data_IF_450504522723
#
_entry.id   IF_450504522723
#
_cell.length_a   1.000
_cell.length_b   1.000
_cell.length_c   1.000
_cell.angle_alpha   90.00
_cell.angle_beta   90.00
_cell.angle_gamma   90.00
#
_symmetry.space_group_name_H-M   'P 1'
#
loop_
_entity.id
_entity.type
_entity.pdbx_description
1 polymer ?
#
# COMPACT_ATOMS: atom_id res chain seq x y z
N UNK A 1 9.75 -37.72 13.10
CA UNK A 1 10.39 -39.19 12.45
C UNK A 1 11.09 -39.53 11.55
N UNK A 2 11.79 -40.90 11.62
CA UNK A 2 12.72 -40.90 9.73
C UNK A 2 11.31 -41.49 9.12
N UNK A 3 10.77 -41.60 8.16
CA UNK A 3 9.82 -42.13 7.23
C UNK A 3 10.82 -43.27 6.21
N UNK A 4 10.18 -44.49 5.86
CA UNK A 4 10.66 -45.28 4.63
C UNK A 4 10.24 -44.84 3.71
N UNK A 5 11.28 -45.52 2.71
CA UNK A 5 10.52 -44.76 1.09
C UNK A 5 9.08 -45.34 0.91
N UNK A 6 9.02 -47.02 1.09
CA UNK A 6 7.47 -47.40 1.40
C UNK A 6 6.68 -46.35 1.80
N UNK A 7 6.71 -45.85 2.72
CA UNK A 7 5.61 -44.85 3.35
C UNK A 7 5.47 -43.83 3.10
N UNK A 8 6.70 -43.14 2.39
CA UNK A 8 6.73 -42.29 2.05
C UNK A 8 5.83 -41.93 0.49
N UNK A 9 6.23 -43.14 -0.49
CA UNK A 9 5.52 -43.37 -1.06
C UNK A 9 4.14 -43.13 -1.24
N UNK A 10 3.51 -43.87 -0.28
CA UNK A 10 2.03 -43.99 0.24
C UNK A 10 1.50 -42.71 0.39
N UNK A 11 2.24 -41.55 1.29
CA UNK A 11 1.93 -40.58 1.87
C UNK A 11 1.41 -39.80 0.52
N UNK A 12 2.54 -39.74 -0.34
CA UNK A 12 2.77 -39.02 -1.81
C UNK A 12 1.07 -39.71 -2.39
N UNK A 13 0.86 -40.85 -2.68
CA UNK A 13 -0.31 -41.03 -3.31
C UNK A 13 -1.75 -40.42 -2.54
N UNK A 14 -1.75 -40.55 -1.20
CA UNK A 14 -3.03 -39.90 -0.74
C UNK A 14 -2.63 -38.08 -0.39
N UNK A 15 -1.38 -37.66 -0.82
CA UNK A 15 -1.60 -36.31 -0.78
C UNK A 15 -2.35 -35.62 -2.16
N UNK A 16 -3.27 -34.66 -2.22
CA UNK A 16 -3.78 -33.96 -3.44
C UNK A 16 -2.98 -33.54 -4.53
N UNK A 17 -3.30 -33.59 -5.40
CA UNK A 17 -2.72 -32.63 -6.98
C UNK A 17 -3.07 -31.43 -6.85
N UNK A 18 -2.07 -30.49 -6.27
CA UNK A 18 -1.92 -29.21 -5.81
C UNK A 18 -1.04 -28.20 -7.16
N UNK A 19 -2.10 -27.31 -7.88
CA UNK A 19 -1.39 -27.01 -9.10
C UNK A 19 -1.02 -25.31 -8.42
N UNK A 20 0.13 -25.22 -7.76
CA UNK A 20 1.47 -23.76 -7.69
C UNK A 20 0.85 -22.85 -8.40
N UNK A 21 0.67 -21.95 -7.66
CA UNK A 21 0.23 -20.06 -8.45
C UNK A 21 1.37 -19.90 -9.34
N UNK A 22 1.15 -18.97 -10.41
CA UNK A 22 1.87 -18.59 -11.61
C UNK A 22 2.49 -17.59 -10.64
N UNK A 23 4.24 -17.64 -10.42
CA UNK A 23 4.79 -16.58 -9.76
C UNK A 23 5.87 -15.98 -11.02
N UNK A 24 5.71 -14.66 -11.25
CA UNK A 24 6.35 -14.00 -12.27
C UNK A 24 7.42 -13.17 -11.65
N UNK A 25 8.86 -13.76 -11.93
CA UNK A 25 9.55 -12.75 -11.78
C UNK A 25 9.85 -11.52 -12.12
N UNK A 26 9.99 -10.26 -11.43
CA UNK A 26 9.78 -8.91 -11.79
C UNK A 26 11.37 -8.47 -11.41
N UNK A 27 11.71 -7.75 -12.52
CA UNK A 27 13.24 -7.07 -11.89
C UNK A 27 13.72 -5.69 -12.16
N UNK A 28 12.29 -4.58 -12.37
CA UNK A 28 12.09 -3.24 -12.46
C UNK A 28 10.69 -2.85 -11.85
N UNK A 29 10.15 -3.24 -11.56
CA UNK A 29 8.83 -2.30 -11.14
C UNK A 29 8.47 -2.93 -9.84
N UNK A 30 7.83 -1.73 -9.21
CA UNK A 30 6.77 -2.15 -8.48
C UNK A 30 5.35 -2.12 -8.98
N UNK A 31 4.60 -3.54 -8.86
CA UNK A 31 3.44 -3.65 -8.88
C UNK A 31 2.06 -2.48 -7.65
N UNK A 32 1.20 -2.06 -8.57
CA UNK A 32 -0.19 -1.63 -7.87
C UNK A 32 -0.85 -3.04 -6.89
N UNK A 33 -0.94 -3.32 -5.60
CA UNK A 33 -0.60 -4.17 -5.15
C UNK A 33 -1.97 -4.12 -4.19
N UNK A 34 -2.65 -4.92 -3.50
CA UNK A 34 -3.50 -4.86 -1.94
C UNK A 34 -2.54 -5.46 -1.04
N UNK A 35 -1.64 -5.94 -1.33
CA UNK A 35 -0.37 -6.45 -0.18
C UNK A 35 0.39 -7.19 -0.76
N UNK A 36 1.71 -6.76 0.14
CA UNK A 36 2.57 -6.68 -0.22
C UNK A 36 3.65 -7.85 0.96
N UNK A 37 4.08 -8.76 0.45
CA UNK A 37 4.64 -9.65 1.50
C UNK A 37 6.34 -10.24 1.44
N UNK A 38 6.71 -9.97 2.34
CA UNK A 38 8.01 -10.45 2.90
C UNK A 38 8.24 -11.88 2.59
N UNK A 39 8.86 -12.35 1.65
CA UNK A 39 9.23 -13.72 1.58
C UNK A 39 10.68 -14.17 1.81
N UNK A 40 10.83 -14.97 2.71
CA UNK A 40 12.23 -15.17 3.62
C UNK A 40 13.07 -15.95 2.66
N UNK A 41 14.19 -16.02 2.75
CA UNK A 41 14.66 -16.80 2.44
C UNK A 41 15.48 -18.46 2.68
N UNK A 42 14.61 -19.62 2.34
CA UNK A 42 14.63 -20.78 3.01
C UNK A 42 13.96 -21.63 2.31
N UNK A 43 13.79 -22.99 2.25
CA UNK A 43 13.25 -24.32 1.84
C UNK A 43 11.44 -24.03 1.93
N UNK A 44 11.12 -24.10 0.04
CA UNK A 44 9.93 -24.33 -0.02
C UNK A 44 9.36 -25.45 0.14
N UNK A 45 8.13 -25.56 1.37
CA UNK A 45 7.66 -26.31 1.54
C UNK A 45 5.97 -26.56 1.34
N UNK A 46 5.31 -27.73 1.21
CA UNK A 46 3.82 -27.90 1.58
C UNK A 46 4.15 -28.43 3.35
N UNK A 47 3.03 -27.65 4.03
CA UNK A 47 2.71 -28.23 5.34
C UNK A 47 1.54 -29.11 5.19
N UNK A 48 0.90 -30.38 5.61
CA UNK A 48 0.36 -30.86 5.66
C UNK A 48 -0.14 -31.17 6.65
N UNK A 49 -1.12 -31.14 7.34
CA UNK A 49 -2.20 -31.11 8.88
C UNK A 49 -2.91 -32.59 8.52
N UNK A 50 -2.62 -33.43 8.83
CA UNK A 50 -3.20 -34.91 8.24
C UNK A 50 -3.38 -35.87 9.43
N UNK A 51 -3.92 -37.19 9.73
CA UNK A 51 -4.00 -38.45 10.18
C UNK A 51 -2.98 -39.23 9.43
N UNK A 52 -1.78 -39.91 10.51
CA UNK A 52 -1.03 -41.02 10.06
C UNK A 52 -0.78 -41.78 10.53
N UNK A 53 -1.19 -43.23 10.38
CA UNK A 53 -2.09 -44.49 11.67
C UNK A 53 -2.96 -43.82 12.37
N UNK A 54 -2.56 -43.84 13.46
CA UNK A 54 -3.59 -43.27 14.78
C UNK A 54 -3.04 -41.69 15.13
N UNK A 55 -2.38 -41.38 14.03
CA UNK A 55 -1.69 -39.62 15.04
C UNK A 55 -1.77 -38.42 14.21
N UNK A 56 -2.45 -37.49 14.89
CA UNK A 56 -2.49 -36.36 13.98
C UNK A 56 -1.25 -35.99 13.86
N UNK A 57 -0.69 -35.72 12.77
CA UNK A 57 0.62 -35.34 12.50
C UNK A 57 0.50 -34.12 11.47
N UNK A 58 1.81 -33.37 11.85
CA UNK A 58 2.14 -32.22 10.93
C UNK A 58 3.31 -33.05 9.64
N UNK A 59 3.30 -33.02 8.33
CA UNK A 59 4.19 -33.20 7.43
C UNK A 59 4.69 -32.23 6.78
N UNK A 60 6.04 -32.42 6.60
CA UNK A 60 6.38 -30.86 5.25
C UNK A 60 7.19 -31.96 4.23
N UNK A 61 6.66 -31.45 2.97
CA UNK A 61 7.13 -31.73 1.89
C UNK A 61 7.86 -30.86 1.11
N UNK A 62 8.78 -30.72 1.25
CA UNK A 62 9.56 -29.72 0.29
C UNK A 62 9.71 -30.00 -0.74
N UNK A 63 9.81 -28.65 -1.47
CA UNK A 63 9.35 -28.88 -3.27
C UNK A 63 11.06 -28.24 -3.37
N UNK A 64 11.42 -29.34 -4.53
CA UNK A 64 12.42 -28.80 -5.31
C UNK A 64 12.18 -27.98 -6.71
N UNK A 65 13.84 -26.96 -6.61
CA UNK A 65 13.25 -26.16 -7.86
C UNK A 65 12.60 -26.42 -8.68
N UNK A 66 12.56 -27.93 -9.34
CA UNK A 66 11.47 -28.34 -10.97
C UNK A 66 10.41 -28.63 -10.12
N UNK A 67 9.71 -27.54 -8.81
CA UNK A 67 8.48 -28.05 -8.69
C UNK A 67 7.94 -29.41 -8.17
N UNK A 68 8.98 -30.46 -7.56
CA UNK A 68 8.32 -31.33 -7.73
C UNK A 68 8.34 -31.89 -6.11
N UNK A 69 8.31 -32.88 -5.29
CA UNK A 69 7.84 -33.29 -3.99
C UNK A 69 9.36 -34.05 -3.66
N UNK A 70 10.48 -33.46 -3.26
CA UNK A 70 11.62 -34.31 -2.99
C UNK A 70 11.88 -34.35 -1.47
N UNK A 71 11.36 -34.44 -0.96
CA UNK A 71 11.62 -35.24 0.98
C UNK A 71 10.55 -34.65 1.55
N UNK A 72 10.40 -35.26 2.01
CA UNK A 72 8.73 -36.08 3.66
C UNK A 72 9.40 -35.85 4.39
N UNK A 73 8.78 -35.24 6.17
CA UNK A 73 9.51 -35.28 7.18
C UNK A 73 8.17 -34.64 8.33
N UNK A 74 7.71 -36.05 9.02
CA UNK A 74 7.02 -35.30 10.04
C UNK A 74 7.82 -34.41 10.86
N UNK A 75 7.00 -33.61 11.62
CA UNK A 75 7.34 -32.18 12.20
C UNK A 75 6.45 -32.08 13.58
N UNK A 76 7.24 -31.81 14.43
CA UNK A 76 6.44 -31.30 15.63
C UNK A 76 5.77 -29.81 15.76
N UNK A 77 4.22 -29.36 15.50
CA UNK A 77 3.78 -28.40 15.53
C UNK A 77 3.21 -28.37 16.76
N UNK A 78 2.26 -27.14 17.90
CA UNK A 78 1.51 -27.30 18.06
C UNK A 78 0.11 -26.56 17.58
N UNK A 79 -0.70 -27.52 17.51
CA UNK A 79 -1.90 -27.67 16.36
C UNK A 79 -2.99 -28.23 16.96
N UNK A 80 -4.25 -27.87 16.25
CA UNK A 80 -5.32 -28.20 16.96
C UNK A 80 -5.67 -29.38 16.12
N UNK A 81 -6.22 -30.85 16.76
CA UNK A 81 -6.39 -32.16 15.84
C UNK A 81 -7.14 -31.68 15.15
N UNK A 82 -8.40 -31.10 14.55
CA UNK A 82 -9.22 -30.43 13.37
C UNK A 82 -8.56 -30.21 12.00
N UNK A 83 -7.39 -29.37 12.66
CA UNK A 83 -6.51 -29.05 11.31
C UNK A 83 -6.21 -30.76 10.45
N UNK A 84 -6.13 -31.54 11.34
CA UNK A 84 -5.88 -32.99 10.38
C UNK A 84 -6.99 -33.49 9.59
N UNK A 85 -7.85 -33.03 9.53
CA UNK A 85 -9.24 -33.43 8.48
C UNK A 85 -9.01 -32.79 7.48
N UNK A 86 -7.62 -32.25 7.02
CA UNK A 86 -7.02 -32.26 5.71
C UNK A 86 -6.54 -30.74 5.45
N UNK A 87 -5.81 -30.05 6.43
CA UNK A 87 -5.08 -28.40 6.15
C UNK A 87 -3.90 -28.63 5.27
N UNK A 88 -3.67 -28.24 4.31
CA UNK A 88 -2.68 -28.41 3.52
C UNK A 88 -2.10 -26.59 2.84
N UNK A 89 -0.86 -25.86 4.14
CA UNK A 89 -0.13 -24.63 3.46
C UNK A 89 0.97 -24.46 2.74
N UNK A 90 1.07 -23.88 2.10
CA UNK A 90 2.06 -23.79 1.05
C UNK A 90 2.94 -22.76 1.72
N UNK A 91 4.56 -22.17 1.67
CA UNK A 91 5.60 -21.34 2.44
C UNK A 91 6.59 -21.67 2.67
N UNK A 92 7.54 -21.10 3.03
CA UNK A 92 8.90 -21.05 3.17
C UNK A 92 9.19 -21.71 4.63
N UNK A 93 10.35 -22.59 5.06
CA UNK A 93 10.80 -23.09 5.77
C UNK A 93 12.37 -22.38 6.78
N UNK A 94 12.07 -21.44 7.10
CA UNK A 94 13.70 -20.78 7.01
C UNK A 94 13.69 -21.38 8.95
N UNK A 95 15.39 -20.86 8.93
CA UNK A 95 15.84 -21.38 9.85
C UNK A 95 16.53 -19.71 10.45
N UNK A 96 16.27 -19.59 12.41
CA UNK A 96 16.58 -18.37 12.76
C UNK A 96 17.14 -18.34 13.60
N UNK A 97 17.97 -17.96 14.72
CA UNK A 97 18.45 -18.46 15.71
C UNK A 97 17.97 -19.80 16.39
N UNK A 98 18.91 -20.75 15.28
CA UNK A 98 18.37 -22.18 16.14
C UNK A 98 17.07 -22.84 16.24
N UNK A 99 15.88 -21.86 15.54
CA UNK A 99 14.87 -22.07 15.48
C UNK A 99 14.11 -22.30 14.39
N UNK A 100 13.23 -23.61 14.11
CA UNK A 100 12.49 -23.45 12.34
C UNK A 100 11.65 -22.71 12.84
N UNK A 101 11.11 -21.80 11.71
CA UNK A 101 9.84 -21.44 11.61
C UNK A 101 9.47 -21.62 9.68
N UNK A 102 8.21 -21.91 9.80
CA UNK A 102 7.14 -22.11 8.60
C UNK A 102 6.41 -20.70 8.65
N UNK A 103 6.99 -19.91 7.88
CA UNK A 103 6.53 -18.88 6.84
C UNK A 103 5.09 -19.39 6.07
N UNK A 104 4.23 -19.20 6.34
CA UNK A 104 2.67 -19.45 5.47
C UNK A 104 2.38 -18.38 4.64
N UNK A 105 2.82 -18.80 3.30
CA UNK A 105 2.42 -17.89 2.43
C UNK A 105 1.07 -18.06 1.89
N UNK A 106 0.33 -18.99 1.31
CA UNK A 106 -0.69 -19.35 0.93
C UNK A 106 -1.39 -21.04 1.51
N UNK A 107 -2.49 -20.74 1.14
CA UNK A 107 -3.09 -22.14 2.12
C UNK A 107 -4.10 -22.87 0.77
N UNK A 108 -4.14 -23.96 0.95
CA UNK A 108 -5.22 -24.75 -0.79
C UNK A 108 -6.27 -25.76 -0.10
N UNK A 109 -5.76 -26.55 1.31
CA UNK A 109 -7.00 -27.02 2.04
C UNK A 109 -6.99 -26.17 3.46
N UNK A 110 -8.52 -26.56 3.92
CA UNK A 110 -8.58 -26.19 5.53
C UNK A 110 -9.74 -27.00 5.41
N UNK A 111 -9.34 -28.03 6.47
CA UNK A 111 -10.20 -29.21 7.19
C UNK A 111 -10.70 -29.98 6.09
N UNK A 112 -10.08 -30.48 4.81
CA UNK A 112 -10.69 -31.16 3.78
C UNK A 112 -11.52 -30.31 2.54
N UNK A 113 -11.78 -29.07 3.15
CA UNK A 113 -12.22 -27.72 1.65
C UNK A 113 -11.14 -27.22 0.95
N UNK A 114 -11.16 -27.20 -0.05
CA UNK A 114 -10.11 -26.77 -1.18
C UNK A 114 -10.66 -25.58 -1.14
N UNK A 115 -9.70 -24.51 -0.91
CA UNK A 115 -9.73 -22.85 -0.76
C UNK A 115 -8.42 -22.46 -1.95
N UNK A 116 -8.05 -22.92 -2.65
CA UNK A 116 -7.01 -22.70 -3.74
C UNK A 116 -7.38 -21.79 -4.37
N UNK A 117 -8.65 -21.46 -5.17
CA UNK A 117 -9.03 -20.66 -5.64
C UNK A 117 -9.86 -19.33 -4.90
N UNK A 118 -9.69 -19.29 -3.80
CA UNK A 118 -10.42 -18.51 -2.85
C UNK A 118 -9.27 -17.10 -2.98
N UNK A 119 -10.03 -15.78 -3.22
CA UNK A 119 -9.58 -14.45 -3.00
C UNK A 119 -8.18 -14.40 -1.82
N UNK A 120 -7.40 -13.84 -1.73
CA UNK A 120 -6.53 -13.88 -1.35
C UNK A 120 -6.83 -13.45 0.34
N UNK A 121 -8.00 -12.40 0.24
CA UNK A 121 -8.50 -11.80 1.47
C UNK A 121 -9.13 -12.84 2.50
N UNK A 122 -9.99 -13.90 1.70
CA UNK A 122 -10.36 -15.17 2.47
C UNK A 122 -9.45 -15.36 3.12
N UNK A 123 -8.41 -16.15 2.12
CA UNK A 123 -7.64 -17.32 2.68
C UNK A 123 -6.73 -16.21 3.93
N UNK A 124 -6.78 -15.03 4.31
CA UNK A 124 -6.10 -14.11 5.38
C UNK A 124 -6.55 -14.75 6.50
N UNK A 125 -8.36 -14.39 5.97
CA UNK A 125 -9.30 -14.11 7.03
C UNK A 125 -9.45 -16.08 7.65
N UNK A 126 -8.79 -17.02 6.71
CA UNK A 126 -8.60 -18.52 7.28
C UNK A 126 -7.51 -18.40 8.25
N UNK A 127 -6.19 -18.25 7.64
CA UNK A 127 -5.17 -17.45 8.48
C UNK A 127 -4.90 -17.06 10.08
N UNK A 128 -6.04 -15.82 10.23
CA UNK A 128 -6.18 -14.95 11.17
C UNK A 128 -7.00 -16.31 12.80
N UNK A 129 -7.65 -17.35 11.54
CA UNK A 129 -8.78 -17.97 12.48
C UNK A 129 -7.60 -19.28 13.23
N UNK A 130 -6.68 -19.78 12.55
CA UNK A 130 -5.80 -20.60 12.01
C UNK A 130 -4.93 -20.45 13.65
N UNK A 131 -4.43 -18.79 13.12
CA UNK A 131 -2.97 -18.50 14.16
C UNK A 131 -3.93 -17.90 15.78
N UNK A 132 -4.90 -17.79 15.73
CA UNK A 132 -5.76 -17.40 16.67
C UNK A 132 -6.11 -18.49 17.65
N UNK A 133 -6.48 -19.31 16.95
CA UNK A 133 -7.18 -20.07 17.93
C UNK A 133 -6.34 -22.02 17.90
N UNK A 134 -6.38 -22.36 16.33
CA UNK A 134 -5.50 -23.33 15.81
C UNK A 134 -3.99 -24.22 15.99
N UNK A 135 -3.39 -23.09 15.82
CA UNK A 135 -2.35 -23.26 15.84
C UNK A 135 -1.52 -22.18 17.17
N UNK A 136 -0.55 -22.34 18.21
CA UNK A 136 0.16 -21.86 18.87
C UNK A 136 1.48 -22.15 18.61
N UNK A 137 2.09 -20.34 18.21
CA UNK A 137 3.30 -19.96 17.93
C UNK A 137 4.53 -20.71 19.16
N UNK A 138 4.13 -21.66 19.77
CA UNK A 138 5.33 -22.66 20.22
C UNK A 138 6.48 -23.61 19.89
N UNK A 139 7.17 -23.76 20.45
CA UNK A 139 8.13 -24.68 20.26
C UNK A 139 8.65 -25.08 21.60
N UNK A 140 8.05 -26.88 21.51
CA UNK A 140 7.96 -27.59 22.79
C UNK A 140 9.73 -28.30 22.87
N UNK A 141 9.69 -28.64 21.91
CA UNK A 141 11.02 -29.61 21.32
C UNK A 141 12.32 -28.68 20.58
N UNK A 142 13.33 -29.46 19.92
CA UNK A 142 14.24 -28.77 19.37
C UNK A 142 14.15 -28.64 17.96
N UNK A 143 13.52 -29.56 17.64
CA UNK A 143 12.90 -30.47 16.00
C UNK A 143 11.41 -29.47 15.74
N UNK A 144 11.19 -29.19 16.46
CA UNK A 144 9.69 -28.17 16.75
C UNK A 144 9.93 -27.16 15.91
N UNK A 145 8.39 -27.10 14.55
CA UNK A 145 8.50 -25.62 13.87
C UNK A 145 7.14 -24.86 14.22
N UNK A 146 7.51 -23.66 14.06
CA UNK A 146 6.88 -22.38 14.33
C UNK A 146 6.42 -22.35 13.31
N UNK A 147 4.82 -22.02 13.07
CA UNK A 147 4.14 -21.87 11.81
C UNK A 147 3.82 -20.16 12.20
N UNK A 148 3.73 -19.18 11.16
CA UNK A 148 3.57 -17.47 11.08
C UNK A 148 3.10 -17.21 9.97
N UNK A 149 2.87 -16.37 10.02
CA UNK A 149 2.76 -14.94 8.49
C UNK A 149 4.22 -14.83 8.03
N UNK A 150 4.05 -14.76 6.72
CA UNK A 150 5.52 -13.46 6.48
C UNK A 150 4.50 -12.24 7.10
N UNK A 151 5.94 -10.98 6.93
CA UNK A 151 5.72 -9.38 6.79
C UNK A 151 4.64 -9.52 5.79
N UNK A 152 3.68 -8.81 5.88
CA UNK A 152 2.36 -8.20 5.15
C UNK A 152 2.25 -6.75 5.36
N UNK A 153 2.04 -5.71 4.22
CA UNK A 153 1.93 -4.75 4.15
C UNK A 153 1.56 -4.06 3.26
N UNK A 154 0.45 -3.15 2.93
CA UNK A 154 -0.14 -2.55 1.90
C UNK A 154 1.01 -1.34 1.59
N UNK A 155 1.94 -0.66 2.18
CA UNK A 155 3.39 -0.05 1.73
C UNK A 155 4.39 -0.50 1.78
N UNK A 156 5.29 -0.65 0.07
CA UNK A 156 6.35 -0.94 -0.25
C UNK A 156 7.12 -0.56 0.84
N UNK A 157 7.24 0.56 0.67
CA UNK A 157 8.20 1.73 1.68
C UNK A 157 8.30 0.67 3.10
N UNK A 158 6.87 0.79 4.09
CA UNK A 158 6.93 0.15 5.60
C UNK A 158 7.49 -0.88 5.46
N UNK A 159 7.32 -1.87 4.15
CA UNK A 159 7.62 -3.20 3.93
C UNK A 159 9.10 -3.26 4.28
N UNK A 160 9.64 -2.14 3.63
CA UNK A 160 11.69 -2.43 3.25
C UNK A 160 11.95 -1.39 4.36
N UNK A 161 11.48 -0.67 5.16
CA UNK A 161 12.01 -0.15 6.35
C UNK A 161 12.04 -1.52 7.19
N UNK A 162 11.09 -2.59 7.64
CA UNK A 162 10.70 -3.55 8.36
C UNK A 162 11.53 -4.42 7.84
N UNK A 163 12.01 -5.07 6.32
CA UNK A 163 12.83 -6.05 6.26
C UNK A 163 14.53 -5.72 6.53
N UNK A 164 14.61 -4.39 6.80
CA UNK A 164 16.05 -4.23 6.79
C UNK A 164 16.33 -4.67 8.42
N UNK A 165 15.44 -4.64 9.33
CA UNK A 165 15.81 -5.19 10.91
C UNK A 165 15.43 -6.22 10.96
N UNK A 166 14.86 -7.18 10.29
CA UNK A 166 14.72 -8.50 10.23
C UNK A 166 15.58 -9.36 10.77
N UNK A 167 16.16 -10.53 11.99
CA UNK A 167 16.70 -11.45 11.86
C UNK A 167 17.19 -12.55 11.19
N UNK A 168 16.75 -12.16 9.65
CA UNK A 168 17.05 -13.28 8.88
C UNK A 168 16.57 -12.66 7.37
N UNK A 169 17.50 -13.31 6.72
CA UNK A 169 17.03 -12.44 4.69
C UNK A 169 16.16 -12.72 4.46
N UNK A 170 15.46 -11.71 3.60
CA UNK A 170 14.39 -11.82 2.49
C UNK A 170 14.90 -12.35 0.84
N UNK A 171 14.21 -13.12 0.48
CA UNK A 171 14.65 -13.63 -0.70
C UNK A 171 14.03 -12.54 -1.43
N UNK A 172 12.35 -12.78 -1.57
CA UNK A 172 11.46 -11.73 -2.37
C UNK A 172 10.85 -10.75 -1.45
N UNK A 173 10.37 -9.65 -2.53
CA UNK A 173 9.01 -8.93 -2.04
C UNK A 173 8.13 -9.13 -3.19
N UNK A 174 7.10 -9.84 -2.53
CA UNK A 174 6.21 -10.35 -2.93
C UNK A 174 4.75 -9.53 -3.43
N UNK A 175 4.29 -9.34 -3.98
CA UNK A 175 3.13 -8.20 -4.77
C UNK A 175 1.79 -9.17 -4.94
N UNK A 176 1.11 -9.16 -4.27
CA UNK A 176 -0.25 -9.88 -4.91
C UNK A 176 -1.75 -8.54 -4.63
N UNK A 177 -2.22 -8.83 -5.49
CA UNK A 177 -3.80 -8.34 -6.01
C UNK A 177 -4.97 -8.96 -5.49
N UNK A 178 -6.25 -8.20 -4.88
CA UNK A 178 -7.30 -8.90 -4.71
C UNK A 178 -8.30 -9.40 -6.26
N UNK A 179 -7.59 -8.73 -6.97
CA UNK A 179 -8.16 -8.74 -8.70
C UNK A 179 -7.89 -9.18 -9.54
N UNK A 180 -6.30 -10.13 -9.12
CA UNK A 180 -5.59 -10.87 -10.15
C UNK A 180 -4.70 -11.94 -9.45
N UNK A 181 -5.13 -13.10 -10.16
CA UNK A 181 -4.36 -14.35 -9.32
C UNK A 181 -2.82 -14.33 -9.98
N UNK A 182 -2.25 -13.83 -10.87
CA UNK A 182 -0.80 -13.24 -10.67
C UNK A 182 -0.41 -12.62 -9.47
N UNK A 183 0.92 -13.95 -9.62
CA UNK A 183 2.15 -13.24 -8.11
C UNK A 183 3.29 -12.72 -8.41
N UNK A 184 2.89 -11.58 -8.48
CA UNK A 184 4.57 -10.94 -9.16
C UNK A 184 6.00 -10.48 -7.56
N UNK A 185 7.63 -11.63 -7.79
CA UNK A 185 8.24 -11.52 -7.36
C UNK A 185 9.21 -10.56 -7.83
N UNK A 186 9.70 -9.69 -6.41
CA UNK A 186 10.85 -8.82 -6.69
C UNK A 186 11.85 -9.19 -6.00
N UNK A 187 12.77 -9.71 -6.61
CA UNK A 187 14.17 -10.65 -5.84
C UNK A 187 14.93 -9.51 -4.69
N UNK A 188 15.28 -9.58 -3.61
CA UNK A 188 15.79 -9.01 -2.49
C UNK A 188 16.83 -9.35 -2.22
N UNK A 189 18.22 -8.63 -1.82
CA UNK A 189 18.10 -7.43 -1.83
C UNK A 189 18.24 -6.91 -3.43
N UNK A 190 17.81 -5.55 -3.24
CA UNK A 190 17.09 -5.14 -4.75
C UNK A 190 18.52 -4.16 -5.15
N UNK A 191 19.65 -4.34 -6.11
CA UNK A 191 20.71 -4.24 -6.41
C UNK A 191 20.76 -2.57 -6.17
N UNK A 192 21.87 -2.37 -5.57
CA UNK A 192 22.34 -0.70 -5.29
C UNK A 192 21.92 0.38 -6.04
N UNK A 193 22.17 -0.04 -7.43
CA UNK A 193 21.83 0.86 -8.64
C UNK A 193 20.06 1.22 -8.86
N UNK A 194 19.26 0.24 -8.06
CA UNK A 194 17.69 0.17 -8.20
C UNK A 194 17.70 0.79 -6.73
N UNK A 195 18.02 0.77 -5.65
CA UNK A 195 18.35 1.35 -4.62
C UNK A 195 17.85 2.79 -4.43
N UNK A 196 18.84 3.23 -5.13
CA UNK A 196 18.69 4.58 -5.50
C UNK A 196 17.31 5.26 -6.04
N UNK A 197 16.56 3.82 -6.68
CA UNK A 197 15.21 3.96 -7.95
C UNK A 197 13.91 3.81 -6.38
N UNK A 198 14.34 2.96 -5.46
CA UNK A 198 13.33 2.38 -4.75
C UNK A 198 13.74 3.05 -2.95
N UNK A 199 14.40 3.13 -2.69
CA UNK A 199 15.13 3.77 -1.44
C UNK A 199 15.29 5.89 -1.52
N UNK A 200 15.58 5.98 -2.69
CA UNK A 200 15.39 7.53 -3.29
C UNK A 200 13.78 7.57 -3.31
N UNK A 201 13.27 7.74 -2.62
CA UNK A 201 12.23 8.57 -2.01
C UNK A 201 11.66 7.93 -0.63
N UNK A 202 11.98 8.50 0.56
CA UNK A 202 11.29 8.41 1.53
C UNK A 202 9.93 8.38 1.45
N UNK A 203 9.27 7.01 1.50
CA UNK A 203 7.96 6.98 1.78
C UNK A 203 7.86 7.23 3.42
N UNK A 204 8.07 8.93 4.07
CA UNK A 204 6.81 9.59 4.88
C UNK A 204 5.51 9.78 4.25
N UNK A 205 4.58 8.89 4.27
CA UNK A 205 3.07 8.81 3.71
C UNK A 205 2.94 10.64 3.93
N UNK A 206 2.27 10.92 2.19
CA UNK A 206 0.74 10.83 2.34
C UNK A 206 0.50 11.12 1.08
N UNK A 207 -0.49 10.39 0.51
CA UNK A 207 -1.34 10.67 -0.28
C UNK A 207 -2.44 11.75 0.10
N UNK A 208 -1.19 12.89 0.27
CA UNK A 208 -2.04 14.23 0.61
C UNK A 208 -1.62 14.02 -1.11
N UNK A 209 -2.41 14.70 -1.89
CA UNK A 209 -2.45 15.53 -2.41
C UNK A 209 -1.22 16.60 -2.20
N UNK A 210 -0.19 16.97 -2.71
CA UNK A 210 1.14 18.05 -2.44
C UNK A 210 0.62 18.94 -1.79
N UNK A 211 0.41 19.36 -0.55
CA UNK A 211 -0.68 20.51 0.25
C UNK A 211 0.13 21.69 0.67
N UNK A 212 0.35 22.62 -0.02
CA UNK A 212 1.41 23.68 0.09
C UNK A 212 0.61 25.24 0.33
N UNK A 213 0.58 25.80 1.39
CA UNK A 213 0.16 27.11 1.77
C UNK A 213 0.54 28.00 0.99
N UNK A 214 0.03 28.70 0.47
CA UNK A 214 -0.11 30.14 -0.58
C UNK A 214 -1.02 31.16 0.11
N UNK A 215 -0.18 32.30 0.33
CA UNK A 215 -0.88 33.61 0.39
C UNK A 215 -1.32 33.79 -1.04
N UNK A 216 -3.00 34.02 -1.34
CA UNK A 216 -3.81 34.06 -2.27
C UNK A 216 -4.27 35.68 -2.43
N UNK A 217 -4.12 36.35 -3.53
CA UNK A 217 -4.65 37.97 -4.14
C UNK A 217 -5.32 37.58 -5.07
N UNK A 218 -6.58 37.98 -5.81
CA UNK A 218 -7.29 37.91 -6.40
C UNK A 218 -6.55 39.29 -7.76
N UNK A 219 -7.26 38.51 -9.35
CA UNK A 219 -7.02 39.51 -9.93
C UNK A 219 -8.57 40.38 -10.60
N UNK A 220 -8.22 41.17 -11.80
CA UNK A 220 -9.59 41.79 -12.10
C UNK A 220 -10.23 41.22 -13.01
N UNK A 221 -9.46 40.11 -13.53
CA UNK A 221 -9.36 38.91 -14.63
C UNK A 221 -10.07 37.79 -14.04
N UNK A 222 -11.79 37.29 -14.46
CA UNK A 222 -12.27 35.97 -13.44
C UNK A 222 -11.52 35.09 -13.86
N UNK A 223 -11.45 34.24 -12.42
CA UNK A 223 -10.62 33.02 -12.32
C UNK A 223 -9.23 32.89 -12.78
N UNK A 224 -8.82 34.48 -12.06
CA UNK A 224 -7.25 34.11 -12.02
C UNK A 224 -6.75 35.12 -10.80
N UNK A 225 -5.89 34.09 -9.86
CA UNK A 225 -5.61 34.60 -8.89
C UNK A 225 -3.93 34.21 -8.52
N UNK A 226 -3.37 35.05 -7.90
CA UNK A 226 -1.94 35.10 -7.18
C UNK A 226 -1.29 34.64 -6.25
N UNK A 227 -0.72 33.66 -6.77
CA UNK A 227 0.36 32.63 -5.86
C UNK A 227 1.16 33.53 -5.02
N UNK A 228 0.92 33.61 -4.03
CA UNK A 228 2.46 34.54 -3.34
C UNK A 228 3.59 33.85 -1.71
N UNK A 229 4.62 33.73 -1.82
CA UNK A 229 5.20 33.27 -1.30
C UNK A 229 6.04 33.90 -0.15
N UNK A 230 6.65 33.28 1.18
CA UNK A 230 7.68 34.05 1.93
C UNK A 230 9.21 34.27 1.64
N UNK A 231 9.60 35.81 1.59
CA UNK A 231 11.11 35.53 2.06
C UNK A 231 11.38 36.28 2.33
N UNK A 232 12.54 36.20 3.61
CA UNK A 232 12.81 36.97 4.51
C UNK A 232 12.16 38.37 4.81
N UNK A 233 11.51 38.23 5.09
CA UNK A 233 10.22 39.88 5.82
C UNK A 233 9.48 39.81 4.70
N UNK A 234 9.18 39.59 3.45
CA UNK A 234 8.12 40.60 2.60
C UNK A 234 7.11 38.71 2.23
N UNK A 235 5.99 39.41 2.35
CA UNK A 235 5.03 38.61 1.61
C UNK A 235 4.17 38.52 0.73
N UNK A 236 4.44 39.35 -0.34
CA UNK A 236 4.15 39.90 -2.15
C UNK A 236 4.75 39.79 -2.90
N UNK A 237 5.62 38.50 -2.50
CA UNK A 237 6.08 37.86 -4.21
C UNK A 237 5.77 36.96 -4.57
N UNK A 238 5.59 37.30 -6.02
CA UNK A 238 5.07 36.60 -6.78
C UNK A 238 5.32 35.42 -7.21
N UNK A 239 4.34 34.16 -6.99
CA UNK A 239 5.17 32.49 -7.47
C UNK A 239 4.61 32.38 -8.92
N UNK A 240 3.33 32.37 -9.12
CA UNK A 240 2.43 32.12 -10.01
C UNK A 240 1.08 32.76 -9.91
N UNK A 241 0.11 31.93 -10.92
CA UNK A 241 -1.06 32.24 -11.10
C UNK A 241 -1.93 30.64 -10.37
N UNK A 242 -2.54 30.48 -9.88
CA UNK A 242 -3.33 29.66 -9.46
C UNK A 242 -4.39 28.87 -10.48
N UNK A 243 -4.30 27.75 -10.48
CA UNK A 243 -4.90 26.79 -11.37
C UNK A 243 -6.46 26.22 -11.14
N UNK A 244 -7.72 26.97 -11.53
CA UNK A 244 -8.71 26.27 -11.16
C UNK A 244 -9.42 25.27 -12.04
N UNK A 245 -9.37 24.11 -11.67
CA UNK A 245 -9.86 22.88 -12.29
C UNK A 245 -11.41 22.57 -12.52
N UNK A 246 -11.94 22.72 -11.69
CA UNK A 246 -13.70 22.95 -11.78
C UNK A 246 -14.15 23.86 -11.30
N UNK A 247 -15.51 23.56 -11.78
CA UNK A 247 -16.81 25.06 -11.31
C UNK A 247 -16.52 24.87 -9.99
N UNK A 248 -16.86 23.84 -9.21
CA UNK A 248 -16.76 23.99 -7.85
C UNK A 248 -15.52 24.69 -7.14
N UNK A 249 -14.83 24.76 -7.49
CA UNK A 249 -13.53 25.26 -7.29
C UNK A 249 -13.40 26.92 -7.71
N UNK A 250 -14.19 27.25 -8.98
CA UNK A 250 -14.31 28.77 -8.91
C UNK A 250 -15.42 29.22 -8.46
N UNK A 251 -16.33 28.99 -7.77
CA UNK A 251 -17.65 29.20 -6.91
C UNK A 251 -16.64 29.28 -5.63
N UNK A 252 -15.93 28.47 -5.33
CA UNK A 252 -15.20 28.32 -4.09
C UNK A 252 -14.58 29.72 -3.57
N UNK A 253 -13.87 29.79 -4.96
CA UNK A 253 -12.69 31.44 -4.67
C UNK A 253 -13.95 32.40 -5.10
N UNK A 254 -14.68 32.37 -6.16
CA UNK A 254 -15.80 33.65 -6.52
C UNK A 254 -16.02 34.41 -4.69
N UNK A 255 -16.66 32.95 -3.86
CA UNK A 255 -17.42 33.11 -3.01
C UNK A 255 -16.16 33.91 -1.95
N UNK A 256 -15.18 33.76 -1.80
CA UNK A 256 -14.13 34.23 -0.93
C UNK A 256 -13.56 35.73 -1.70
N UNK A 257 -13.44 35.87 -2.53
CA UNK A 257 -12.57 37.42 -3.67
C UNK A 257 -13.51 38.10 -4.49
N UNK A 258 -15.11 37.49 -4.58
CA UNK A 258 -15.98 38.39 -5.78
C UNK A 258 -16.97 38.88 -4.91
N UNK A 259 -18.21 39.30 -5.31
CA UNK A 259 -19.41 39.43 -5.44
C UNK A 259 -20.09 39.11 -7.15
N UNK A 260 -21.13 37.73 -7.04
CA UNK A 260 -20.86 37.19 -8.64
C UNK A 260 -22.77 36.59 -7.86
N UNK A 261 -23.34 37.36 -7.94
CA UNK A 261 -25.49 36.54 -7.89
C UNK A 261 -24.94 35.58 -8.36
N UNK A 262 -24.65 35.76 -9.71
CA UNK A 262 -24.90 34.25 -10.52
C UNK A 262 -24.84 32.58 -10.17
N UNK A 263 -23.74 32.84 -8.73
CA UNK A 263 -23.25 31.80 -8.24
C UNK A 263 -24.07 31.29 -7.21
N UNK A 264 -24.95 32.29 -6.58
CA UNK A 264 -25.86 31.79 -5.86
C UNK A 264 -27.26 31.06 -6.82
N UNK A 265 -27.69 31.82 -8.04
CA UNK A 265 -29.04 31.25 -8.43
C UNK A 265 -28.31 31.41 -10.18
N UNK A 266 -29.09 30.67 -11.07
CA UNK A 266 -28.48 30.81 -12.40
C UNK A 266 -29.57 32.05 -13.10
N UNK A 267 -30.78 32.13 -12.33
CA UNK A 267 -32.34 32.92 -13.17
C UNK A 267 -31.58 34.13 -12.46
N UNK A 268 -30.92 34.58 -11.85
CA UNK A 268 -30.62 36.14 -11.23
C UNK A 268 -29.98 36.74 -12.37
N UNK A 269 -29.76 36.09 -13.84
CA UNK A 269 -29.51 36.93 -14.68
C UNK A 269 -30.85 37.45 -15.73
N UNK A 270 -31.78 37.06 -15.36
CA UNK A 270 -33.13 37.78 -15.99
C UNK A 270 -33.48 38.55 -14.96
N UNK A 271 -33.02 38.92 -13.71
CA UNK A 271 -33.52 40.06 -12.74
C UNK A 271 -32.90 41.52 -13.42
N UNK A 272 -33.60 43.01 -13.34
CA UNK A 272 -33.31 43.96 -13.73
C UNK A 272 -32.17 44.74 -12.48
N UNK A 273 -30.99 44.99 -13.00
CA UNK A 273 -30.03 45.41 -12.30
C UNK A 273 -30.46 47.04 -11.24
N UNK A 274 -30.05 47.34 -10.22
CA UNK A 274 -30.25 48.53 -9.63
C UNK A 274 -29.75 49.45 -9.93
N UNK A 275 -30.37 50.73 -9.99
CA UNK A 275 -29.76 51.77 -10.75
C UNK A 275 -27.99 52.17 -10.04
N UNK A 276 -28.22 52.30 -9.00
CA UNK A 276 -26.79 52.69 -8.28
C UNK A 276 -25.61 51.36 -8.74
N UNK A 277 -25.87 50.05 -9.19
CA UNK A 277 -25.19 48.98 -9.83
C UNK A 277 -24.38 49.15 -11.12
N UNK A 278 -25.76 50.09 -12.11
CA UNK A 278 -25.46 50.34 -13.48
C UNK A 278 -24.34 51.87 -13.82
N UNK A 279 -24.70 52.43 -12.73
CA UNK A 279 -23.79 54.02 -12.26
C UNK A 279 -22.22 53.50 -11.93
N UNK A 280 -22.36 52.31 -11.50
CA UNK A 280 -20.75 52.31 -11.18
C UNK A 280 -19.77 51.52 -12.17
N UNK A 281 -18.89 52.01 -12.64
CA UNK A 281 -18.14 51.93 -14.46
C UNK A 281 -17.17 51.12 -13.78
N UNK A 282 -16.68 51.07 -12.53
CA UNK A 282 -15.27 50.49 -12.23
C UNK A 282 -14.87 48.91 -12.41
N UNK A 283 -13.80 48.31 -12.87
CA UNK A 283 -13.84 47.54 -13.95
C UNK A 283 -13.26 46.08 -12.30
N UNK A 284 -12.97 46.71 -11.35
CA UNK A 284 -12.89 45.75 -10.27
C UNK A 284 -14.03 46.53 -9.10
N UNK A 285 -15.67 46.59 -9.55
CA UNK A 285 -16.60 46.88 -9.03
C UNK A 285 -16.82 45.84 -7.83
N UNK A 286 -16.73 44.28 -8.59
CA UNK A 286 -17.27 43.32 -7.51
C UNK A 286 -16.15 41.84 -7.45
N UNK A 287 -15.21 43.01 -7.45
CA UNK A 287 -13.55 41.94 -6.70
C UNK A 287 -12.95 42.77 -5.46
N UNK A 288 -12.83 41.79 -4.71
CA UNK A 288 -11.91 42.88 -3.26
C UNK A 288 -10.58 41.96 -3.69
N UNK A 289 -10.12 43.20 -4.01
CA UNK A 289 -8.35 43.14 -4.25
C UNK A 289 -8.43 43.41 -2.87
N UNK A 290 -8.55 43.94 -1.79
CA UNK A 290 -7.51 44.29 -0.77
C UNK A 290 -8.00 43.43 0.48
N UNK A 291 -8.85 41.77 -0.30
CA UNK A 291 -8.82 40.81 0.76
C UNK A 291 -7.16 40.05 0.39
N UNK A 292 -7.02 39.14 1.67
CA UNK A 292 -5.75 38.10 1.51
C UNK A 292 -6.45 37.11 1.73
N UNK A 293 -6.31 35.72 1.45
CA UNK A 293 -6.74 34.75 2.31
C UNK A 293 -4.95 33.52 1.50
N UNK A 294 -4.82 32.58 3.23
CA UNK A 294 -3.95 31.61 3.09
C UNK A 294 -4.66 30.50 2.64
N UNK A 295 -4.49 29.96 1.52
CA UNK A 295 -4.95 28.84 1.12
C UNK A 295 -3.82 27.21 0.83
N UNK A 296 -4.65 26.44 1.30
CA UNK A 296 -4.03 25.15 0.93
C UNK A 296 -3.68 25.01 -0.41
N UNK A 297 -3.12 24.86 -1.24
CA UNK A 297 -3.38 24.36 -2.89
C UNK A 297 -2.10 22.96 -2.77
N UNK A 298 -2.67 22.48 -4.29
CA UNK A 298 -2.26 21.02 -4.31
C UNK A 298 -1.83 21.16 -5.40
N UNK A 299 -0.59 20.19 -5.83
CA UNK A 299 -0.05 20.02 -7.50
C UNK A 299 -0.48 19.41 -8.23
N UNK A 300 -1.27 19.86 -9.50
CA UNK A 300 -1.63 19.20 -10.58
C UNK A 300 -1.06 18.73 -11.32
N UNK A 301 -0.44 17.66 -11.24
CA UNK A 301 0.69 16.99 -12.41
C UNK A 301 0.60 16.70 -13.59
N UNK A 302 -0.77 16.85 -14.04
CA UNK A 302 -1.26 17.20 -15.37
C UNK A 302 -0.98 18.70 -16.24
N UNK A 303 -0.99 19.66 -15.69
CA UNK A 303 -1.22 21.15 -15.90
C UNK A 303 0.02 21.94 -15.43
N UNK A 304 0.84 20.93 -14.82
CA UNK A 304 2.37 21.52 -14.03
C UNK A 304 1.36 22.69 -13.06
N UNK A 305 0.92 22.78 -12.75
CA UNK A 305 -0.04 24.10 -11.95
C UNK A 305 -0.35 23.88 -10.27
N UNK A 306 -0.29 24.43 -9.41
CA UNK A 306 -0.96 24.72 -8.24
C UNK A 306 -2.41 24.75 -7.93
N UNK A 307 -3.19 24.40 -7.56
CA UNK A 307 -5.10 24.29 -7.46
C UNK A 307 -5.41 24.27 -6.29
N UNK A 308 -5.58 25.72 -5.73
CA UNK A 308 -6.40 25.51 -4.08
C UNK A 308 -7.56 24.44 -3.74
N UNK A 309 -7.52 24.30 -2.46
CA UNK A 309 -8.35 23.32 -2.21
C UNK A 309 -8.82 23.88 -0.90
N UNK A 310 -8.92 24.55 0.19
CA UNK A 310 -9.48 25.30 1.05
C UNK A 310 -8.53 26.23 1.69
N UNK A 311 -8.85 27.24 2.87
CA UNK A 311 -8.50 27.76 3.50
C UNK A 311 -7.67 27.10 4.54
N UNK A 312 -6.53 27.53 4.57
CA UNK A 312 -5.55 27.40 6.32
C UNK A 312 -5.92 27.40 7.19
N UNK A 313 -5.64 26.23 8.17
CA UNK A 313 -6.10 26.69 9.62
C UNK A 313 -4.81 27.33 10.68
N UNK A 314 -5.17 28.15 11.52
CA UNK A 314 -4.32 28.27 12.65
C UNK A 314 -3.21 27.44 12.97
N UNK A 315 -2.19 27.83 12.64
CA UNK A 315 -0.52 26.85 12.63
C UNK A 315 -0.26 26.69 11.43
N UNK A 316 -0.83 26.37 10.29
CA UNK A 316 -0.32 26.53 8.72
C UNK A 316 0.52 27.70 8.31
N UNK A 317 1.96 27.15 8.04
CA UNK A 317 2.80 28.20 7.42
C UNK A 317 2.80 28.57 6.24
N UNK A 318 2.96 29.38 5.76
CA UNK A 318 3.20 29.98 3.85
C UNK A 318 4.37 29.68 3.57
N UNK A 319 4.16 29.09 2.55
CA UNK A 319 5.52 28.34 1.52
C UNK A 319 6.88 29.50 1.86
N UNK A 320 7.86 29.02 2.18
CA UNK A 320 9.14 29.99 1.44
C UNK A 320 10.06 29.43 0.47
N UNK A 321 10.15 30.76 -0.30
CA UNK A 321 11.59 30.98 -1.47
C UNK A 321 12.18 29.17 -1.44
N UNK A 322 13.03 28.92 -0.33
CA UNK A 322 13.79 27.98 -0.39
C UNK A 322 13.18 26.46 -1.03
N UNK A 323 11.94 26.37 0.17
CA UNK A 323 11.00 25.24 -0.16
C UNK A 323 10.37 25.43 -1.49
N UNK A 324 10.12 26.62 -2.17
CA UNK A 324 9.56 26.33 -3.28
C UNK A 324 10.49 26.19 -4.76
N UNK A 325 12.02 26.76 -4.74
CA UNK A 325 13.37 25.90 -5.37
C UNK A 325 13.02 24.38 -5.57
N UNK A 326 12.86 23.44 -3.95
CA UNK A 326 13.00 22.04 -3.92
C UNK A 326 11.53 21.85 -4.98
N UNK A 327 10.88 22.19 -5.14
CA UNK A 327 9.38 21.80 -5.84
C UNK A 327 9.79 22.38 -7.76
N UNK A 328 10.47 22.64 -7.66
CA UNK A 328 11.08 23.26 -9.22
C UNK A 328 11.87 22.47 -10.07
N UNK A 329 12.46 21.97 -9.29
CA UNK A 329 13.55 20.68 -9.42
C UNK A 329 13.65 19.59 -10.16
N UNK A 330 12.45 19.31 -10.15
CA UNK A 330 11.63 17.96 -10.35
C UNK A 330 10.16 18.11 -11.72
#
# INVERSE_FOLDING_TARGET
>A
MKLSETEQNFLLKSFPNIELSYETMVHKKVYNSNYILAIPVGQKCFAWFTTYKTQNVCILLEVSENKRISRINIVSACFHQELSYGTIFYGTVLTCKNKRYFSSEDIYYYKGTNVSKSAFKNKLAIFKTIFTSEIKQLAYYENSVIFGLPIISNSCDDLLRTVAILPYKTKYIQFRSDCDSKINNLMYPISDTLVENIVSKPAYRNDMKREIVFKITPDVQNDIYHLHYYDNNTTENIFDFAYIPDYKTSVMMNRLFRKIKENANLDALEESDDEEEFEDDRPDKFVFLDKTYNMVCSWNNKFKKWAPLRLAQKGDKIITKKELSYYERK
#
